data_IF_919002440050
#
_entry.id   IF_919002440050
#
_cell.length_a   1.000
_cell.length_b   1.000
_cell.length_c   1.000
_cell.angle_alpha   90.00
_cell.angle_beta   90.00
_cell.angle_gamma   90.00
#
_symmetry.space_group_name_H-M   'P 1'
#
loop_
_entity.id
_entity.type
_entity.pdbx_description
1 polymer ?
#
# COMPACT_ATOMS: atom_id res chain seq x y z
N UNK A 1 24.69 -8.54 -19.96
CA UNK A 1 24.14 -7.80 -19.44
C UNK A 1 22.61 -8.18 -19.25
N UNK A 2 22.33 -7.34 -17.84
CA UNK A 2 20.69 -7.59 -17.25
C UNK A 2 19.92 -7.44 -17.94
N UNK A 3 19.10 -8.34 -18.69
CA UNK A 3 18.16 -7.67 -19.18
C UNK A 3 17.03 -7.02 -18.69
N UNK A 4 16.50 -6.38 -18.85
CA UNK A 4 15.34 -5.36 -17.75
C UNK A 4 13.96 -6.13 -17.83
N UNK A 5 13.28 -6.27 -16.75
CA UNK A 5 12.44 -7.08 -16.09
C UNK A 5 11.58 -6.56 -17.43
N UNK A 6 10.55 -7.31 -18.08
CA UNK A 6 9.61 -7.08 -18.92
C UNK A 6 7.93 -7.94 -18.59
N UNK A 7 7.25 -7.27 -18.35
CA UNK A 7 6.07 -7.28 -18.00
C UNK A 7 5.24 -8.33 -19.38
N UNK A 8 4.47 -9.36 -19.19
CA UNK A 8 3.83 -10.41 -19.88
C UNK A 8 2.98 -9.85 -21.22
N UNK A 9 2.22 -8.55 -20.42
CA UNK A 9 1.65 -7.84 -21.78
C UNK A 9 2.87 -7.31 -22.77
N UNK A 10 3.89 -6.40 -22.69
CA UNK A 10 4.66 -5.87 -23.30
C UNK A 10 5.50 -7.21 -24.10
N UNK A 11 5.18 -8.48 -23.37
CA UNK A 11 6.16 -9.63 -24.32
C UNK A 11 5.23 -9.64 -25.31
N UNK A 12 4.04 -10.29 -24.62
CA UNK A 12 1.86 -10.48 -26.15
C UNK A 12 2.45 -9.63 -27.40
N UNK A 13 2.87 -8.15 -26.79
CA UNK A 13 2.62 -7.55 -28.10
C UNK A 13 4.12 -7.09 -28.95
N UNK A 14 4.96 -7.29 -28.13
CA UNK A 14 6.33 -7.50 -28.90
C UNK A 14 6.39 -8.21 -30.22
N UNK A 15 5.97 -9.68 -29.65
CA UNK A 15 6.10 -10.86 -30.54
C UNK A 15 4.78 -11.24 -31.37
N UNK A 16 4.36 -10.23 -32.02
CA UNK A 16 3.14 -9.87 -32.90
C UNK A 16 2.04 -11.32 -32.86
N UNK A 17 2.25 -12.39 -34.26
CA UNK A 17 1.26 -13.39 -34.24
C UNK A 17 1.73 -14.46 -33.41
N UNK A 18 3.24 -14.45 -32.51
CA UNK A 18 3.42 -15.52 -32.19
C UNK A 18 3.23 -15.09 -30.38
N UNK A 19 2.57 -13.75 -29.61
CA UNK A 19 1.64 -13.50 -28.54
C UNK A 19 1.57 -14.36 -27.83
N UNK A 20 0.67 -15.41 -27.74
CA UNK A 20 0.37 -16.22 -27.15
C UNK A 20 1.39 -17.31 -26.56
N UNK A 21 2.40 -17.70 -27.49
CA UNK A 21 3.36 -18.67 -27.54
C UNK A 21 4.42 -17.98 -26.96
N UNK A 22 4.78 -16.64 -26.92
CA UNK A 22 5.93 -16.39 -26.72
C UNK A 22 5.08 -15.98 -24.95
N UNK A 23 4.34 -15.69 -24.50
CA UNK A 23 3.58 -15.73 -23.23
C UNK A 23 3.61 -16.83 -22.47
N UNK A 24 3.25 -17.79 -22.64
CA UNK A 24 3.02 -19.01 -22.35
C UNK A 24 4.10 -19.57 -22.42
N UNK A 25 5.08 -19.16 -22.86
CA UNK A 25 6.29 -20.17 -22.82
C UNK A 25 7.48 -19.37 -21.42
N UNK A 26 7.45 -17.84 -21.82
CA UNK A 26 7.85 -16.68 -21.47
C UNK A 26 7.22 -17.20 -19.23
N UNK A 27 5.77 -17.52 -19.05
CA UNK A 27 5.21 -17.68 -17.53
C UNK A 27 5.49 -19.18 -17.40
N UNK A 28 5.84 -19.99 -18.08
CA UNK A 28 6.39 -21.64 -17.55
C UNK A 28 7.64 -21.21 -17.49
N UNK A 29 8.67 -20.38 -17.87
CA UNK A 29 10.00 -20.16 -17.39
C UNK A 29 9.82 -19.43 -16.09
N UNK A 30 9.32 -18.81 -15.63
CA UNK A 30 9.18 -17.60 -14.79
C UNK A 30 8.32 -18.42 -13.59
N UNK A 31 7.72 -19.24 -13.66
CA UNK A 31 6.69 -20.10 -12.73
C UNK A 31 7.54 -21.14 -11.96
N UNK A 32 8.39 -21.96 -13.20
CA UNK A 32 9.37 -23.04 -12.52
C UNK A 32 10.72 -22.79 -12.36
N UNK A 33 10.90 -21.46 -12.47
CA UNK A 33 12.25 -20.90 -12.29
C UNK A 33 12.48 -21.24 -10.81
N UNK A 34 14.20 -21.74 -10.18
CA UNK A 34 14.22 -22.37 -8.76
C UNK A 34 14.44 -20.87 -8.29
N UNK A 35 14.16 -19.47 -8.55
CA UNK A 35 14.01 -18.19 -7.31
C UNK A 35 12.50 -17.85 -7.57
N UNK A 36 12.09 -18.69 -8.27
CA UNK A 36 10.49 -18.46 -7.56
C UNK A 36 9.34 -19.53 -6.51
N UNK A 37 9.16 -17.95 -5.47
CA UNK A 37 8.01 -19.10 -4.94
C UNK A 37 6.97 -19.00 -5.06
N UNK A 38 6.16 -20.27 -5.42
CA UNK A 38 4.94 -21.09 -5.43
C UNK A 38 3.83 -20.72 -4.17
N UNK A 39 2.87 -19.90 -4.26
CA UNK A 39 2.10 -19.45 -2.70
C UNK A 39 0.85 -20.09 -2.97
N UNK A 40 0.41 -21.28 -3.81
CA UNK A 40 -0.28 -21.88 -3.79
C UNK A 40 -1.72 -21.63 -3.72
N UNK A 41 -2.32 -20.34 -4.07
CA UNK A 41 -3.25 -19.41 -4.18
C UNK A 41 -3.75 -19.25 -5.87
N UNK A 42 -4.39 -19.74 -6.07
CA UNK A 42 -5.17 -20.11 -7.44
C UNK A 42 -6.37 -18.79 -7.66
N UNK A 43 -6.01 -18.23 -8.86
CA UNK A 43 -7.04 -17.32 -9.12
C UNK A 43 -7.44 -17.55 -10.62
N UNK A 44 -8.53 -16.75 -11.44
CA UNK A 44 -8.55 -17.03 -13.15
C UNK A 44 -7.56 -18.65 -13.57
N UNK A 45 -8.07 -19.58 -12.65
CA UNK A 45 -7.50 -20.72 -13.06
C UNK A 45 -5.75 -20.92 -13.33
N UNK A 46 -5.23 -20.04 -12.39
CA UNK A 46 -3.76 -19.96 -12.41
C UNK A 46 -3.36 -19.72 -10.84
N UNK A 47 -1.77 -20.00 -10.88
CA UNK A 47 -1.70 -19.97 -9.14
C UNK A 47 -0.64 -18.45 -9.30
N UNK A 48 -1.04 -17.84 -8.09
CA UNK A 48 -0.04 -16.92 -8.12
C UNK A 48 1.27 -17.40 -7.91
N UNK A 49 2.08 -16.58 -8.19
CA UNK A 49 3.90 -16.55 -8.08
C UNK A 49 4.30 -15.49 -7.54
N UNK A 50 5.75 -15.35 -7.18
CA UNK A 50 6.88 -14.54 -6.72
C UNK A 50 8.23 -14.83 -7.36
N UNK A 51 7.96 -14.48 -8.79
CA UNK A 51 9.51 -14.08 -9.26
C UNK A 51 10.41 -13.27 -8.39
N UNK A 52 11.66 -14.07 -8.41
CA UNK A 52 12.88 -13.19 -7.89
C UNK A 52 13.90 -13.13 -8.96
N UNK A 53 13.92 -12.08 -10.31
CA UNK A 53 14.82 -12.01 -10.98
C UNK A 53 15.98 -11.41 -10.42
N UNK A 54 17.09 -11.47 -11.59
CA UNK A 54 18.26 -11.26 -11.03
C UNK A 54 18.22 -9.61 -10.41
N UNK A 55 17.80 -8.79 -11.86
CA UNK A 55 17.52 -7.04 -11.11
C UNK A 55 16.86 -6.93 -9.50
N UNK A 56 15.69 -7.70 -9.29
CA UNK A 56 15.16 -7.72 -7.84
C UNK A 56 16.15 -7.87 -7.00
N UNK A 57 17.25 -8.57 -7.25
CA UNK A 57 18.09 -9.07 -6.20
C UNK A 57 19.36 -7.52 -6.38
N UNK A 58 19.10 -7.02 -6.88
CA UNK A 58 20.52 -5.76 -7.05
C UNK A 58 19.71 -4.90 -6.37
N UNK A 59 18.04 -4.31 -6.62
CA UNK A 59 17.60 -3.29 -6.28
C UNK A 59 17.57 -4.03 -4.95
N UNK A 60 16.97 -4.84 -4.44
CA UNK A 60 17.12 -5.39 -2.83
C UNK A 60 18.39 -4.87 -2.05
N UNK A 61 19.79 -5.26 -3.09
CA UNK A 61 20.95 -5.18 -2.07
C UNK A 61 21.19 -3.64 -2.16
N UNK A 62 20.72 -2.71 -3.20
CA UNK A 62 20.74 -1.42 -3.41
C UNK A 62 19.74 -0.49 -1.93
N UNK A 63 19.00 -1.27 -1.78
CA UNK A 63 17.71 -0.79 -1.04
C UNK A 63 18.38 -0.92 0.43
N UNK A 64 18.82 -1.93 0.45
CA UNK A 64 19.25 -2.58 1.93
C UNK A 64 20.37 -1.48 2.60
N UNK A 65 21.32 -1.79 1.95
CA UNK A 65 22.54 -0.57 1.85
C UNK A 65 22.46 0.77 2.05
N UNK A 66 21.43 1.28 1.64
CA UNK A 66 20.34 2.98 1.92
C UNK A 66 19.93 2.61 3.54
N UNK A 67 18.99 1.65 3.75
CA UNK A 67 18.48 1.75 4.71
C UNK A 67 19.36 1.64 6.05
N UNK A 68 20.72 0.33 5.85
CA UNK A 68 21.40 0.94 6.81
C UNK A 68 22.74 1.96 7.31
N UNK A 69 22.82 3.14 6.21
CA UNK A 69 22.76 4.39 6.38
C UNK A 69 21.76 5.11 6.94
N UNK A 70 20.33 4.96 6.21
CA UNK A 70 19.48 5.81 7.03
C UNK A 70 19.49 5.41 8.53
N UNK A 71 19.62 4.26 9.08
CA UNK A 71 19.02 3.78 10.16
C UNK A 71 20.26 4.34 10.79
N UNK A 72 21.48 4.05 10.31
CA UNK A 72 22.79 4.91 11.10
C UNK A 72 22.70 5.97 11.89
N UNK A 73 22.41 6.95 10.98
CA UNK A 73 21.84 7.99 10.43
C UNK A 73 20.56 8.88 12.16
N UNK A 74 19.57 8.21 11.46
CA UNK A 74 18.72 8.08 12.38
C UNK A 74 18.81 7.93 14.01
N UNK A 75 20.15 6.74 14.17
CA UNK A 75 19.98 6.23 15.64
C UNK A 75 21.05 7.59 15.98
N UNK A 76 21.68 8.33 15.47
CA UNK A 76 22.64 9.62 15.68
C UNK A 76 21.90 10.52 16.29
N UNK A 77 20.61 10.93 15.83
CA UNK A 77 19.48 11.63 16.44
C UNK A 77 19.34 12.17 17.63
N UNK A 78 19.09 13.04 18.67
CA UNK A 78 18.55 13.25 19.73
C UNK A 78 17.38 13.10 19.97
N UNK A 79 16.65 12.02 20.85
CA UNK A 79 15.27 11.60 20.81
C UNK A 79 14.04 12.12 20.85
N UNK A 80 14.74 13.90 20.73
CA UNK A 80 13.42 14.77 20.55
C UNK A 80 13.53 15.12 19.39
N UNK A 81 14.32 15.03 18.55
CA UNK A 81 14.51 15.25 16.84
C UNK A 81 14.21 14.01 16.22
N UNK A 82 14.53 13.24 16.63
CA UNK A 82 13.93 11.86 15.96
C UNK A 82 12.48 12.06 15.85
N UNK A 83 11.25 11.96 17.05
CA UNK A 83 10.43 12.04 17.43
C UNK A 83 9.93 13.18 16.83
N UNK A 84 10.15 13.92 16.43
CA UNK A 84 9.71 15.60 15.44
C UNK A 84 10.07 14.78 14.09
N UNK A 85 11.19 14.74 13.52
CA UNK A 85 11.18 13.68 11.97
C UNK A 85 10.23 12.75 12.15
N UNK A 86 9.68 12.03 12.79
CA UNK A 86 8.77 10.61 12.20
C UNK A 86 7.51 11.10 12.27
N UNK A 87 6.97 12.64 13.39
CA UNK A 87 5.69 13.11 13.07
C UNK A 87 5.82 13.93 11.89
N UNK A 88 6.70 14.37 10.92
CA UNK A 88 6.60 15.00 10.13
C UNK A 88 6.84 14.11 8.57
N UNK A 89 7.55 13.12 8.71
CA UNK A 89 7.09 11.61 7.93
C UNK A 89 6.01 11.17 8.03
N UNK A 90 5.35 11.05 8.87
CA UNK A 90 3.73 10.84 9.14
C UNK A 90 2.92 12.05 7.93
N UNK A 91 3.29 13.02 8.39
CA UNK A 91 2.26 14.19 7.94
C UNK A 91 2.53 13.56 6.34
N UNK A 92 3.64 13.91 5.75
CA UNK A 92 4.01 13.95 4.27
C UNK A 92 3.29 12.50 4.49
N UNK A 93 3.31 11.56 4.27
CA UNK A 93 2.75 10.29 3.96
C UNK A 93 1.70 10.15 3.74
N UNK A 94 0.58 10.81 4.55
CA UNK A 94 -0.76 11.03 4.74
C UNK A 94 -0.95 11.91 3.31
N UNK A 95 -0.58 13.48 3.14
CA UNK A 95 -0.67 14.12 1.92
C UNK A 95 -0.07 13.41 0.98
N UNK A 96 0.62 12.35 0.18
CA UNK A 96 0.98 11.82 -0.65
C UNK A 96 -0.12 10.79 -0.71
N UNK A 97 -0.62 9.95 0.05
CA UNK A 97 -1.84 8.71 0.40
C UNK A 97 -2.87 9.15 -0.70
N UNK A 98 -3.29 10.46 0.24
CA UNK A 98 -4.12 11.35 -0.67
C UNK A 98 -4.27 12.05 -1.33
N UNK A 99 -3.59 12.85 -2.07
CA UNK A 99 -3.38 12.66 -3.27
C UNK A 99 -3.09 12.02 -4.04
N UNK A 100 -2.52 10.40 -4.12
CA UNK A 100 -3.04 9.68 -4.99
C UNK A 100 -4.36 9.07 -5.25
N UNK A 101 -5.22 9.55 -3.72
CA UNK A 101 -6.15 9.17 -4.28
C UNK A 101 -7.27 10.21 -5.08
N UNK A 102 -6.56 11.15 -5.44
CA UNK A 102 -7.42 12.54 -5.76
C UNK A 102 -7.89 13.52 -4.84
N UNK A 103 -7.46 13.44 -3.87
CA UNK A 103 -8.11 14.20 -2.06
C UNK A 103 -6.91 15.00 -2.12
N UNK A 104 -7.21 16.62 -2.62
CA UNK A 104 -6.69 17.53 -2.06
C UNK A 104 -6.04 18.07 -0.64
N UNK A 105 -4.95 17.51 0.17
CA UNK A 105 -5.16 17.43 1.29
C UNK A 105 -3.71 18.63 1.61
N UNK A 106 -3.53 19.45 2.37
CA UNK A 106 -2.75 20.83 2.88
C UNK A 106 -1.62 20.14 4.11
N UNK A 107 -0.33 19.87 4.25
CA UNK A 107 0.51 19.69 5.04
C UNK A 107 0.09 20.85 6.51
N UNK A 108 -0.63 21.95 6.31
CA UNK A 108 -1.34 22.69 6.92
C UNK A 108 -2.33 22.26 7.51
N UNK A 109 -3.41 21.32 7.06
CA UNK A 109 -4.76 20.99 7.31
C UNK A 109 -4.50 19.90 8.58
N UNK A 110 -3.62 19.08 7.87
CA UNK A 110 -2.86 17.80 8.66
C UNK A 110 -2.39 18.25 10.08
N UNK A 111 -1.16 19.23 9.96
CA UNK A 111 -0.96 19.25 10.96
C UNK A 111 -1.76 20.60 12.18
N UNK A 112 -2.54 21.23 11.79
CA UNK A 112 -3.84 22.18 12.97
C UNK A 112 -4.70 20.93 13.32
N UNK A 113 -4.90 19.62 12.58
CA UNK A 113 -5.95 18.70 12.69
C UNK A 113 -4.96 17.49 13.99
N UNK A 114 -3.60 17.45 14.04
CA UNK A 114 -2.79 16.52 14.78
C UNK A 114 -2.44 17.42 15.93
N UNK A 115 -1.99 18.86 15.94
CA UNK A 115 -2.02 19.48 17.24
C UNK A 115 -3.21 19.72 18.05
N UNK A 116 -4.24 19.68 17.71
CA UNK A 116 -5.64 19.46 18.03
C UNK A 116 -6.04 18.07 18.92
N UNK A 117 -5.58 16.90 19.05
CA UNK A 117 -5.05 15.91 19.25
C UNK A 117 -5.03 15.85 21.03
N UNK A 118 -3.62 16.48 20.91
CA UNK A 118 -2.95 16.77 22.11
C UNK A 118 -3.55 18.27 22.81
N UNK A 119 -4.58 19.06 22.40
CA UNK A 119 -5.16 19.84 23.71
C UNK A 119 -6.60 19.56 24.35
N UNK A 120 -7.43 18.99 22.92
CA UNK A 120 -8.81 18.75 23.82
C UNK A 120 -9.57 17.97 22.97
N UNK A 121 -10.14 17.07 23.43
CA UNK A 121 -11.25 15.85 22.79
C UNK A 121 -12.78 16.48 22.42
N UNK A 122 -12.62 17.45 21.90
CA UNK A 122 -14.16 18.23 21.22
C UNK A 122 -14.34 18.19 20.16
N UNK A 123 -15.27 17.68 19.83
CA UNK A 123 -15.45 17.76 18.41
C UNK A 123 -15.35 18.67 17.05
N UNK A 124 -14.35 18.76 16.54
CA UNK A 124 -14.28 19.54 15.06
C UNK A 124 -14.26 18.52 14.43
N UNK A 125 -15.50 19.17 12.99
CA UNK A 125 -15.82 18.68 12.02
C UNK A 125 -15.48 17.42 11.61
N UNK A 126 -16.44 16.46 11.04
CA UNK A 126 -16.36 15.20 10.59
C UNK A 126 -15.38 15.12 9.54
N UNK A 127 -14.79 16.00 8.84
CA UNK A 127 -14.37 15.80 7.71
C UNK A 127 -12.58 15.77 7.62
N UNK A 128 -12.38 15.27 9.14
CA UNK A 128 -10.86 15.41 9.23
C UNK A 128 -10.39 14.37 9.91
N UNK A 129 -11.75 13.65 10.47
CA UNK A 129 -11.18 12.33 10.97
C UNK A 129 -10.75 10.99 10.72
N UNK A 130 -10.52 10.61 9.31
CA UNK A 130 -9.70 9.87 8.78
C UNK A 130 -8.27 10.41 9.01
N UNK A 131 -7.90 11.51 8.78
CA UNK A 131 -6.58 12.32 9.02
C UNK A 131 -5.99 12.02 10.17
N UNK A 132 -7.00 12.10 11.12
CA UNK A 132 -6.52 11.58 12.56
C UNK A 132 -6.05 10.30 13.09
N UNK A 133 -7.22 9.57 12.35
CA UNK A 133 -6.89 7.92 13.02
C UNK A 133 -5.60 7.27 11.78
N UNK A 134 -5.74 8.07 10.66
CA UNK A 134 -4.51 7.17 9.65
C UNK A 134 -3.19 7.90 10.44
N UNK A 135 -3.16 9.29 10.87
CA UNK A 135 -1.91 9.66 11.66
C UNK A 135 -1.86 8.82 13.26
N UNK A 136 -2.44 8.58 13.54
CA UNK A 136 -2.27 8.05 15.01
C UNK A 136 -1.93 6.13 14.74
N UNK A 137 -2.18 6.05 13.79
CA UNK A 137 -1.93 4.08 13.41
C UNK A 137 -0.66 4.48 13.05
N UNK A 138 0.13 5.13 12.12
CA UNK A 138 1.11 5.50 11.49
C UNK A 138 2.19 5.88 12.55
N UNK A 139 1.80 7.02 13.56
CA UNK A 139 2.09 6.66 14.99
C UNK A 139 2.47 5.85 16.05
N UNK A 140 1.36 4.76 16.15
CA UNK A 140 1.26 3.67 16.58
C UNK A 140 2.75 2.78 16.04
N UNK A 141 2.69 2.99 14.70
CA UNK A 141 3.68 1.73 14.47
C UNK A 141 5.23 2.02 14.70
N UNK A 142 5.17 3.36 15.18
CA UNK A 142 6.58 4.14 16.23
C UNK A 142 7.14 3.35 17.58
N UNK A 143 5.85 2.88 18.13
CA UNK A 143 5.69 2.11 19.56
C UNK A 143 6.28 1.03 19.20
N UNK A 144 7.60 0.65 20.49
CA UNK A 144 7.60 -0.94 20.25
C UNK A 144 6.31 -2.07 20.23
N UNK A 145 5.81 -1.29 21.09
CA UNK A 145 4.34 -2.08 22.09
C UNK A 145 3.18 -2.94 21.00
N UNK A 146 3.34 -2.08 19.35
CA UNK A 146 2.29 -2.37 18.43
C UNK A 146 1.61 -3.61 18.07
N UNK A 147 0.88 -3.91 17.51
CA UNK A 147 0.19 -5.44 17.07
C UNK A 147 -0.08 -5.63 16.09
N UNK A 148 0.82 -5.55 14.98
CA UNK A 148 0.29 -6.20 13.68
C UNK A 148 -1.39 -6.20 13.44
N UNK A 149 -2.04 -6.21 12.43
CA UNK A 149 -3.14 -7.47 12.45
C UNK A 149 -2.61 -8.40 11.80
N UNK A 150 -3.26 -9.84 12.33
CA UNK A 150 -2.92 -10.76 12.18
C UNK A 150 -4.13 -11.87 12.20
N UNK A 151 -5.35 -11.11 11.59
CA UNK A 151 -6.66 -11.64 11.08
C UNK A 151 -7.68 -11.21 10.21
N UNK A 152 -8.52 -11.26 9.05
CA UNK A 152 -9.24 -10.16 8.54
C UNK A 152 -10.03 -9.25 9.10
N UNK A 153 -10.41 -9.86 10.48
CA UNK A 153 -11.24 -8.88 11.71
C UNK A 153 -10.78 -7.89 12.27
N UNK A 154 -9.38 -7.77 11.98
CA UNK A 154 -8.16 -6.57 12.58
C UNK A 154 -8.25 -6.03 11.36
N UNK A 155 -8.07 -6.03 10.58
CA UNK A 155 -8.01 -5.16 9.10
C UNK A 155 -9.12 -4.62 9.18
N UNK A 156 -10.29 -5.16 8.92
CA UNK A 156 -11.79 -4.87 9.19
C UNK A 156 -12.29 -3.70 9.95
N UNK A 157 -11.44 -4.24 11.05
CA UNK A 157 -11.22 -3.24 12.72
C UNK A 157 -10.78 -1.18 12.06
N UNK A 158 -9.01 -2.03 11.36
CA UNK A 158 -8.87 -0.68 11.11
C UNK A 158 -9.39 -0.15 9.93
N UNK A 159 -9.83 -0.73 8.96
CA UNK A 159 -10.63 0.02 7.99
C UNK A 159 -12.04 1.23 8.46
N UNK A 160 -12.74 0.32 9.30
CA UNK A 160 -13.84 0.87 9.88
C UNK A 160 -13.38 2.04 10.62
N UNK A 161 -12.15 2.01 11.55
CA UNK A 161 -11.63 3.03 11.92
C UNK A 161 -11.47 4.66 10.87
N UNK A 162 -10.79 4.25 9.82
CA UNK A 162 -10.33 4.97 9.01
C UNK A 162 -11.34 5.61 8.64
N UNK A 163 -12.24 4.96 7.89
CA UNK A 163 -13.69 5.42 7.30
C UNK A 163 -14.84 5.70 7.99
N UNK A 164 -14.57 5.92 9.08
CA UNK A 164 -15.81 6.22 9.96
C UNK A 164 -16.56 7.38 9.71
N UNK A 165 -17.45 7.46 9.09
CA UNK A 165 -18.17 9.03 8.82
C UNK A 165 -17.68 9.79 7.21
N UNK A 166 -16.71 8.97 6.54
CA UNK A 166 -16.46 9.39 5.43
C UNK A 166 -17.46 8.47 4.33
N UNK A 167 -17.77 7.38 4.32
CA UNK A 167 -18.43 6.85 3.38
C UNK A 167 -19.96 7.14 3.84
N UNK A 168 -20.48 7.27 2.35
CA UNK A 168 -22.17 6.56 2.09
C UNK A 168 -22.59 5.93 2.55
N UNK A 169 -23.86 5.58 2.90
CA UNK A 169 -24.65 4.03 3.79
C UNK A 169 -24.16 3.10 2.61
N UNK A 170 -24.70 4.02 1.04
CA UNK A 170 -24.65 2.50 -0.25
C UNK A 170 -23.26 1.94 -0.12
N UNK A 171 -22.04 3.05 -0.17
CA UNK A 171 -20.85 2.76 -0.15
C UNK A 171 -20.18 1.69 1.39
N UNK A 172 -20.70 2.10 2.49
CA UNK A 172 -20.25 0.84 3.25
C UNK A 172 -20.00 -1.13 2.97
N UNK A 173 -19.18 -1.33 3.34
CA UNK A 173 -18.90 -3.07 3.63
C UNK A 173 -20.73 -3.46 3.60
N UNK A 174 -21.19 -4.44 2.83
CA UNK A 174 -22.17 -4.44 3.04
C UNK A 174 -22.03 -6.38 3.54
N UNK A 175 -21.02 -6.74 3.94
CA UNK A 175 -21.32 -8.23 4.10
C UNK A 175 -20.06 -8.11 5.85
N UNK A 176 -20.07 -9.32 6.59
CA UNK A 176 -19.32 -9.50 7.71
C UNK A 176 -18.03 -8.91 7.90
N UNK A 177 -16.92 -9.03 6.87
CA UNK A 177 -15.84 -8.95 6.86
C UNK A 177 -15.49 -8.05 5.59
N UNK A 178 -16.04 -8.37 4.73
CA UNK A 178 -15.56 -8.30 3.20
C UNK A 178 -16.81 -7.43 2.79
N UNK A 179 -16.79 -6.65 1.65
CA UNK A 179 -17.92 -6.80 0.68
C UNK A 179 -18.54 -8.16 0.10
N UNK A 180 -20.03 -7.88 0.12
CA UNK A 180 -20.96 -9.57 -0.32
C UNK A 180 -20.82 -9.41 -1.60
N UNK A 181 -21.55 -8.07 -2.17
CA UNK A 181 -21.52 -7.55 -3.86
C UNK A 181 -20.34 -7.33 -4.38
N UNK A 182 -20.60 -7.17 -5.74
CA UNK A 182 -18.89 -6.54 -6.45
C UNK A 182 -19.30 -5.92 -6.51
N UNK A 183 -17.65 -5.16 -6.73
CA UNK A 183 -17.08 -3.91 -6.64
C UNK A 183 -16.57 -3.82 -8.06
N UNK A 184 -16.14 -2.74 -8.74
CA UNK A 184 -16.11 -2.32 -9.52
C UNK A 184 -14.42 -1.46 -9.83
N UNK A 185 -13.39 -1.53 -10.51
CA UNK A 185 -12.50 -0.37 -10.35
C UNK A 185 -12.24 0.34 -11.62
N UNK A 186 -12.93 1.50 -11.72
CA UNK A 186 -12.97 2.33 -12.93
C UNK A 186 -11.30 3.28 -13.31
N UNK A 187 -11.53 2.50 -14.76
CA UNK A 187 -10.25 2.99 -14.83
C UNK A 187 -10.54 4.72 -15.55
N UNK A 188 -9.06 5.48 -15.90
CA UNK A 188 -9.36 6.96 -16.28
C UNK A 188 -10.43 7.16 -17.63
N UNK A 189 -11.55 6.31 -17.63
CA UNK A 189 -12.04 6.43 -18.55
C UNK A 189 -13.78 5.79 -17.74
N UNK A 190 -14.44 4.91 -18.61
CA UNK A 190 -15.98 4.43 -18.48
C UNK A 190 -16.31 3.27 -18.05
N UNK A 191 -14.78 2.41 -18.12
CA UNK A 191 -14.73 1.01 -18.61
C UNK A 191 -13.95 0.27 -17.10
N UNK A 192 -14.71 -0.08 -16.37
CA UNK A 192 -14.39 -1.44 -15.56
C UNK A 192 -12.89 -2.01 -15.78
N UNK A 193 -11.66 -1.79 -15.20
CA UNK A 193 -10.53 -2.10 -15.48
C UNK A 193 -10.74 -3.38 -14.42
N UNK A 194 -11.12 -3.66 -13.37
CA UNK A 194 -10.74 -4.98 -12.45
C UNK A 194 -12.49 -4.83 -11.59
N UNK A 195 -13.01 -6.04 -11.41
CA UNK A 195 -14.06 -6.35 -10.85
C UNK A 195 -13.56 -7.59 -9.69
N UNK A 196 -13.92 -7.01 -8.30
CA UNK A 196 -13.80 -7.85 -7.55
C UNK A 196 -15.20 -8.67 -6.93
#
# INVERSE_FOLDING_TARGET
>A
MATQYQELSKIYYKAGSHGNSALEKTYQERFNAESTFRTGIVTGGHELFLAVPHELIILTEHILRKERRVSNALRRLPPIARSSLIRSLVMDEIVCTNEIEGIHSTRKQINDVLESIDQDGRNRSNDFKRFRELARLYLQLSDESHEDPRTPADIRSIYDSVMDGELEEKDRPDGTLFRKESVEIIGSGTKAIHTG
#
